data_IF_743020344097
#
_entry.id   IF_743020344097
#
_cell.length_a   1.000
_cell.length_b   1.000
_cell.length_c   1.000
_cell.angle_alpha   90.00
_cell.angle_beta   90.00
_cell.angle_gamma   90.00
#
_symmetry.space_group_name_H-M   'P 1'
#
loop_
_entity.id
_entity.type
_entity.pdbx_description
1 polymer ?
#
# COMPACT_ATOMS: atom_id res chain seq x y z
N UNK A 1 -5.84 -32.86 19.71
CA UNK A 1 -5.46 -31.09 19.20
C UNK A 1 -6.68 -30.25 18.65
N UNK A 2 -6.26 -28.89 18.58
CA UNK A 2 -7.24 -28.31 17.53
C UNK A 2 -5.81 -27.66 16.35
N UNK A 3 -6.30 -27.92 14.98
CA UNK A 3 -5.78 -27.11 14.05
C UNK A 3 -6.51 -26.11 13.18
N UNK A 4 -5.43 -24.99 13.09
CA UNK A 4 -5.89 -23.77 12.84
C UNK A 4 -5.79 -23.99 11.09
N UNK A 5 -6.80 -23.62 10.18
CA UNK A 5 -6.38 -23.29 8.73
C UNK A 5 -6.10 -22.33 8.83
N UNK A 6 -5.33 -21.44 7.77
CA UNK A 6 -5.30 -20.40 7.07
C UNK A 6 -5.07 -20.73 5.60
N UNK A 7 -5.79 -19.23 4.99
CA UNK A 7 -5.37 -18.93 3.94
C UNK A 7 -4.99 -17.53 3.53
N UNK A 8 -4.11 -17.37 2.63
CA UNK A 8 -2.86 -16.44 2.99
C UNK A 8 -3.28 -16.33 1.08
N UNK A 9 -3.40 -14.96 0.60
CA UNK A 9 -3.40 -14.86 -0.51
C UNK A 9 -2.52 -13.51 -0.69
N UNK A 10 -1.97 -13.26 -2.15
CA UNK A 10 -0.83 -11.63 -2.03
C UNK A 10 -1.56 -11.25 -3.56
N UNK A 11 -1.73 -9.90 -2.87
CA UNK A 11 -2.20 -8.90 -4.44
C UNK A 11 -1.23 -8.32 -4.94
N UNK A 12 -0.60 -7.82 -6.15
CA UNK A 12 0.24 -6.91 -5.86
C UNK A 12 -0.65 -5.59 -7.03
N UNK A 13 -0.72 -4.33 -6.88
CA UNK A 13 -1.14 -3.73 -7.89
C UNK A 13 -0.46 -2.38 -8.13
N UNK A 14 0.04 -1.44 -9.02
CA UNK A 14 0.54 -0.66 -9.10
C UNK A 14 -0.44 0.97 -9.10
N UNK A 15 0.29 1.84 -7.90
CA UNK A 15 -0.04 2.88 -7.42
C UNK A 15 0.12 3.89 -8.72
N UNK A 16 -1.24 4.59 -8.55
CA UNK A 16 -1.56 5.39 -9.68
C UNK A 16 -2.69 6.90 -9.61
N UNK A 17 -1.89 7.61 -8.87
CA UNK A 17 -2.82 8.76 -8.37
C UNK A 17 -3.45 9.04 -7.19
N UNK A 18 -4.75 9.77 -7.29
CA UNK A 18 -5.26 10.27 -5.81
C UNK A 18 -6.75 10.42 -6.25
N UNK A 19 -7.89 9.40 -5.74
CA UNK A 19 -9.05 9.60 -5.93
C UNK A 19 -9.28 11.15 -5.39
N UNK A 20 -9.00 11.17 -4.20
CA UNK A 20 -9.01 12.52 -3.08
C UNK A 20 -8.03 13.22 -2.63
N UNK A 21 -7.85 14.40 -2.67
CA UNK A 21 -6.80 15.40 -2.34
C UNK A 21 -7.51 16.53 -1.53
N UNK A 22 -7.17 16.99 -0.40
CA UNK A 22 -7.84 18.05 0.18
C UNK A 22 -7.70 19.06 -0.47
N UNK A 23 -7.61 20.15 -0.02
CA UNK A 23 -7.71 21.84 -0.61
C UNK A 23 -6.08 22.45 -0.11
N UNK A 24 -6.13 21.88 1.21
CA UNK A 24 -4.95 22.51 1.64
C UNK A 24 -3.58 21.33 0.92
N UNK A 25 -3.36 20.39 0.66
CA UNK A 25 -2.61 19.19 0.32
C UNK A 25 -2.04 18.83 1.13
N UNK A 26 -2.97 18.56 2.43
CA UNK A 26 -2.26 17.89 3.77
C UNK A 26 -2.90 16.45 3.60
N UNK A 27 -3.74 16.28 2.64
CA UNK A 27 -4.38 14.91 3.01
C UNK A 27 -4.78 14.14 1.45
N UNK A 28 -4.67 12.65 1.81
CA UNK A 28 -5.06 12.72 -0.01
C UNK A 28 -5.43 11.13 0.17
N UNK A 29 -6.10 10.07 -0.22
CA UNK A 29 -6.24 9.00 0.28
C UNK A 29 -6.55 8.33 -1.71
N UNK A 30 -6.75 7.26 -2.01
CA UNK A 30 -7.14 6.17 -2.83
C UNK A 30 -7.67 4.81 -2.94
N UNK A 31 -8.37 4.38 -3.56
CA UNK A 31 -9.13 3.73 -3.15
C UNK A 31 -8.88 2.74 -3.96
N UNK A 32 -8.57 1.49 -3.52
CA UNK A 32 -8.31 0.11 -4.80
C UNK A 32 -9.07 -1.01 -4.30
N UNK A 33 -9.87 -1.45 -5.38
CA UNK A 33 -10.62 -2.31 -5.40
C UNK A 33 -10.00 -4.15 -5.53
N UNK A 34 -9.99 -4.55 -4.42
CA UNK A 34 -9.40 -5.71 -3.90
C UNK A 34 -10.74 -7.04 -3.72
N UNK A 35 -11.34 -7.41 -4.37
CA UNK A 35 -12.12 -8.52 -4.34
C UNK A 35 -12.01 -9.68 -3.20
N UNK A 36 -10.39 -9.99 -3.50
CA UNK A 36 -10.48 -10.93 -2.30
C UNK A 36 -10.60 -10.70 -0.70
N UNK A 37 -10.37 -9.74 -0.45
CA UNK A 37 -10.73 -8.99 0.89
C UNK A 37 -12.44 -9.44 1.10
N UNK A 38 -13.31 -10.16 1.83
CA UNK A 38 -14.04 -10.71 1.75
C UNK A 38 -15.05 -10.02 3.07
N UNK A 39 -16.02 -10.68 3.32
CA UNK A 39 -16.61 -10.35 4.75
C UNK A 39 -15.91 -10.98 5.68
N UNK A 40 -15.57 -12.22 5.87
CA UNK A 40 -14.74 -12.89 6.60
C UNK A 40 -13.82 -12.75 7.01
N UNK A 41 -12.77 -11.90 5.73
CA UNK A 41 -11.66 -11.11 6.01
C UNK A 41 -12.13 -9.67 6.72
N UNK A 42 -12.60 -9.58 6.63
CA UNK A 42 -13.24 -8.19 7.46
C UNK A 42 -13.37 -8.39 8.98
N UNK A 43 -14.26 -9.21 9.05
CA UNK A 43 -15.03 -10.11 10.42
C UNK A 43 -13.60 -10.74 11.33
N UNK A 44 -12.88 -11.57 10.84
CA UNK A 44 -11.88 -12.07 11.64
C UNK A 44 -10.15 -12.15 10.87
N UNK A 45 -10.06 -12.50 9.29
CA UNK A 45 -8.83 -12.06 8.99
C UNK A 45 -8.13 -10.76 9.64
N UNK A 46 -7.11 -10.52 8.46
CA UNK A 46 -5.95 -10.01 8.42
C UNK A 46 -5.98 -9.57 7.20
N UNK A 47 -5.48 -7.60 6.77
CA UNK A 47 -4.85 -7.45 5.31
C UNK A 47 -3.86 -6.38 5.80
N UNK A 48 -2.65 -6.35 5.31
CA UNK A 48 -1.40 -6.02 5.69
C UNK A 48 -0.82 -5.69 4.37
N UNK A 49 -0.51 -4.18 3.86
CA UNK A 49 -0.16 -3.60 2.97
C UNK A 49 1.68 -3.17 3.08
N UNK A 50 2.33 -3.29 1.88
CA UNK A 50 4.18 -3.07 1.81
C UNK A 50 3.76 -1.88 0.61
N UNK A 51 5.10 -1.32 0.22
CA UNK A 51 4.82 -0.63 -0.49
C UNK A 51 6.48 -0.34 -0.92
N UNK A 52 6.67 -1.02 -2.34
CA UNK A 52 7.63 -1.17 -3.53
C UNK A 52 8.80 0.04 -3.14
N UNK A 53 10.28 -0.58 -2.38
CA UNK A 53 11.12 0.67 -2.72
C UNK A 53 11.95 1.10 -3.60
N UNK A 54 11.77 0.23 -4.77
CA UNK A 54 11.91 0.42 -6.38
C UNK A 54 10.74 0.17 -7.07
N UNK A 55 11.10 1.21 -8.01
CA UNK A 55 9.97 1.26 -9.26
C UNK A 55 10.82 1.23 -10.71
N UNK A 56 10.25 0.79 -11.36
CA UNK A 56 10.67 0.53 -12.99
C UNK A 56 11.22 2.34 -13.23
N UNK A 57 12.28 2.18 -13.83
CA UNK A 57 12.78 3.72 -14.01
C UNK A 57 13.75 4.40 -13.46
N UNK A 58 14.22 4.25 -11.82
CA UNK A 58 14.46 4.26 -10.90
C UNK A 58 15.96 4.47 -10.94
N UNK A 59 16.72 3.42 -11.65
CA UNK A 59 18.12 3.00 -11.47
C UNK A 59 18.23 2.07 -13.09
N UNK A 60 19.13 2.12 -13.57
CA UNK A 60 19.26 1.59 -14.99
C UNK A 60 18.97 0.31 -14.75
N UNK A 61 19.54 -0.55 -13.68
CA UNK A 61 19.21 -2.23 -13.36
C UNK A 61 18.03 -2.39 -12.59
N UNK A 62 17.23 -1.18 -12.24
CA UNK A 62 16.05 -1.72 -11.36
C UNK A 62 14.83 -2.30 -11.78
N UNK A 63 14.84 -2.69 -13.01
CA UNK A 63 14.18 -3.81 -13.57
C UNK A 63 14.23 -5.35 -12.45
N UNK A 64 15.58 -5.22 -12.21
CA UNK A 64 15.44 -7.16 -11.81
C UNK A 64 14.54 -6.59 -10.90
N UNK A 65 14.65 -5.48 -9.91
CA UNK A 65 14.32 -5.53 -8.58
C UNK A 65 13.12 -5.32 -8.78
N UNK A 66 12.17 -4.93 -9.90
CA UNK A 66 10.62 -4.62 -9.65
C UNK A 66 9.89 -5.79 -9.74
N UNK A 67 10.32 -6.72 -10.68
CA UNK A 67 9.69 -8.04 -10.79
C UNK A 67 10.07 -8.93 -10.24
N UNK A 68 11.08 -8.94 -9.45
CA UNK A 68 12.16 -10.21 -9.15
C UNK A 68 11.36 -10.17 -7.41
N UNK A 69 12.50 -11.74 -6.77
CA UNK A 69 12.20 -11.28 -5.38
C UNK A 69 13.53 -10.37 -4.51
N UNK A 70 14.02 -9.81 -5.42
CA UNK A 70 14.74 -8.90 -5.02
C UNK A 70 14.44 -7.11 -4.60
N UNK A 71 13.11 -7.34 -5.17
CA UNK A 71 12.55 -6.44 -4.48
C UNK A 71 12.46 -5.71 -2.82
N UNK A 72 12.35 -4.87 -2.71
CA UNK A 72 12.25 -4.50 -0.92
C UNK A 72 11.15 -3.51 -0.95
N UNK A 73 10.41 -4.08 -0.14
CA UNK A 73 9.46 -3.42 0.68
C UNK A 73 8.93 -3.10 2.01
N UNK A 74 8.59 -1.69 1.81
CA UNK A 74 8.30 -0.85 3.12
C UNK A 74 6.83 -1.49 3.99
N UNK A 75 7.03 -1.70 4.83
CA UNK A 75 5.56 -1.98 5.76
C UNK A 75 4.86 -0.71 6.20
N UNK A 76 3.38 -0.88 5.70
CA UNK A 76 2.73 -0.04 6.02
C UNK A 76 2.00 -0.46 7.27
N UNK A 77 1.63 0.85 8.65
CA UNK A 77 1.68 2.40 7.96
C UNK A 77 3.15 2.55 8.26
N UNK A 78 3.19 3.63 7.71
CA UNK A 78 4.89 3.96 7.05
C UNK A 78 4.99 5.78 7.83
N UNK A 79 5.36 6.14 8.49
CA UNK A 79 6.19 7.17 9.05
C UNK A 79 7.64 7.34 8.55
N UNK A 80 7.79 8.68 7.48
CA UNK A 80 9.45 8.50 7.30
C UNK A 80 9.32 10.49 6.76
N UNK A 81 10.72 10.45 6.70
CA UNK A 81 10.57 12.52 6.52
C UNK A 81 11.03 12.27 4.73
N UNK A 82 9.92 12.65 4.31
CA UNK A 82 10.05 13.16 2.65
C UNK A 82 10.10 14.52 2.50
N UNK A 83 11.52 15.01 1.74
CA UNK A 83 12.01 15.75 1.80
C UNK A 83 11.77 16.87 2.65
N UNK A 84 12.60 16.58 3.81
CA UNK A 84 12.70 17.20 4.81
C UNK A 84 11.69 17.57 5.77
N UNK A 85 10.46 16.94 5.52
CA UNK A 85 8.92 17.14 6.31
C UNK A 85 8.14 15.37 6.61
N UNK A 86 7.78 15.37 8.08
CA UNK A 86 7.56 13.90 8.33
C UNK A 86 6.00 13.64 7.42
N UNK A 87 6.01 12.68 7.18
CA UNK A 87 4.82 12.03 5.88
C UNK A 87 3.83 10.67 6.41
N UNK A 88 3.17 10.57 6.55
CA UNK A 88 2.24 9.19 7.14
C UNK A 88 2.04 8.46 5.99
N UNK A 89 2.44 7.31 5.51
CA UNK A 89 1.13 6.51 4.53
C UNK A 89 0.78 5.32 5.39
N UNK A 90 -0.83 5.11 5.09
CA UNK A 90 -1.30 3.71 5.93
C UNK A 90 -2.32 3.42 5.21
N UNK A 91 -2.72 2.77 5.78
CA UNK A 91 -3.86 1.55 5.00
C UNK A 91 -4.78 1.05 5.56
N UNK A 92 -6.07 1.06 5.03
CA UNK A 92 -7.32 0.53 6.02
C UNK A 92 -7.70 -0.13 4.76
N UNK A 93 -8.95 -1.14 5.22
CA UNK A 93 -9.31 -2.10 4.40
C UNK A 93 -10.70 -2.05 5.12
N UNK A 94 -11.67 -2.74 4.08
CA UNK A 94 -12.95 -2.47 4.01
C UNK A 94 -13.55 -4.01 2.98
N UNK A 95 -15.11 -4.02 3.10
CA UNK A 95 -15.23 -5.44 1.89
C UNK A 95 -14.95 -5.02 0.77
N UNK A 96 -13.51 -5.93 0.30
CA UNK A 96 -13.62 -5.38 -1.10
C UNK A 96 -13.22 -4.41 -1.80
N UNK A 97 -11.93 -3.66 -0.73
CA UNK A 97 -11.21 -2.75 -1.25
C UNK A 97 -10.01 -2.43 0.25
N UNK A 98 -9.28 -1.66 -0.15
CA UNK A 98 -8.13 -0.94 0.53
C UNK A 98 -8.31 0.56 0.33
N UNK A 99 -8.10 1.32 1.05
CA UNK A 99 -7.43 2.79 1.19
C UNK A 99 -6.31 2.99 1.53
N UNK A 100 -5.65 3.83 0.58
CA UNK A 100 -4.56 3.57 1.26
C UNK A 100 -4.31 5.39 1.15
N UNK A 101 -3.66 5.72 2.25
CA UNK A 101 -3.74 7.21 2.72
C UNK A 101 -2.85 8.10 3.03
N UNK A 102 -2.55 8.82 2.37
CA UNK A 102 -1.11 9.98 2.72
C UNK A 102 -1.65 10.93 3.79
N UNK A 103 -0.83 11.78 4.46
CA UNK A 103 -0.84 12.51 5.27
C UNK A 103 0.76 13.36 5.58
N UNK A 104 0.43 14.95 5.46
CA UNK A 104 1.51 15.53 5.58
C UNK A 104 0.81 17.01 6.32
N UNK A 105 2.49 17.27 7.07
CA UNK A 105 1.94 18.77 7.53
C UNK A 105 1.62 20.12 6.89
N UNK A 106 2.66 19.77 5.83
CA UNK A 106 2.62 20.85 4.30
C UNK A 106 2.28 20.61 3.16
N UNK A 107 2.70 19.79 2.51
CA UNK A 107 1.89 18.73 1.20
C UNK A 107 2.24 17.82 1.20
N UNK A 108 1.31 17.33 0.19
CA UNK A 108 1.19 15.70 -0.08
C UNK A 108 1.89 15.56 -1.45
N UNK A 109 2.10 16.23 -1.96
CA UNK A 109 2.36 16.45 -3.86
C UNK A 109 3.17 15.37 -4.06
N UNK A 110 4.62 15.40 -3.45
CA UNK A 110 5.81 14.90 -3.88
C UNK A 110 5.55 13.69 -3.42
N UNK A 111 5.10 13.28 -2.08
CA UNK A 111 4.16 11.85 -1.61
C UNK A 111 3.53 11.07 -2.59
N UNK A 112 2.90 12.00 -3.39
CA UNK A 112 2.03 11.27 -4.50
C UNK A 112 3.07 11.00 -6.24
N UNK A 113 3.90 11.88 -6.18
CA UNK A 113 5.01 11.81 -6.92
C UNK A 113 6.07 10.71 -7.01
N UNK A 114 6.18 10.46 -5.67
CA UNK A 114 7.14 9.58 -5.27
C UNK A 114 6.56 8.17 -5.38
N UNK A 115 5.18 7.86 -4.78
CA UNK A 115 4.43 6.83 -4.77
C UNK A 115 4.42 6.18 -6.00
N UNK A 116 3.80 7.35 -7.22
CA UNK A 116 3.07 7.08 -8.12
C UNK A 116 3.94 6.06 -9.35
N UNK A 117 3.39 4.81 -9.28
CA UNK A 117 4.13 4.11 -10.58
C UNK A 117 4.98 2.59 -9.74
N UNK A 118 4.85 3.01 -8.58
CA UNK A 118 5.17 1.56 -7.41
C UNK A 118 4.42 0.62 -7.13
N UNK A 119 4.96 -0.64 -6.95
CA UNK A 119 3.80 -1.16 -6.60
C UNK A 119 3.17 -1.26 -5.04
N UNK A 120 2.13 -1.87 -4.94
CA UNK A 120 1.59 -2.03 -3.71
C UNK A 120 1.09 -3.36 -3.45
N UNK A 121 2.06 -3.85 -2.63
CA UNK A 121 1.91 -5.85 -2.07
C UNK A 121 0.82 -5.50 -0.94
N UNK A 122 -0.58 -6.39 -1.20
CA UNK A 122 -1.41 -6.54 -0.09
C UNK A 122 -1.70 -8.36 0.17
N UNK A 123 -1.24 -8.60 0.95
CA UNK A 123 -1.11 -9.99 1.77
C UNK A 123 -2.68 -9.67 2.71
N UNK A 124 -3.14 -10.72 2.12
CA UNK A 124 -4.67 -11.48 3.00
C UNK A 124 -4.57 -12.24 3.51
N UNK A 125 -4.80 -12.66 4.85
CA UNK A 125 -5.00 -13.71 5.85
C UNK A 125 -6.60 -13.93 5.90
N UNK A 126 -7.13 -15.18 5.54
CA UNK A 126 -8.04 -15.76 6.41
C UNK A 126 -8.41 -16.59 7.31
N UNK A 127 -8.96 -16.45 8.16
CA UNK A 127 -8.96 -17.62 9.20
C UNK A 127 -10.38 -18.46 8.62
N UNK A 128 -9.91 -20.14 8.77
CA UNK A 128 -11.24 -20.85 8.35
C UNK A 128 -11.42 -22.24 9.08
#
# INVERSE_FOLDING_TARGET
SIVFSHEIKTVIVELNGMDFVSEDMTYGNQMIWIPEIDEEVVASGSVQGFIARYKKGDYPDIEKGFDSKDQRWSHLPNLSWYFDEPAFIYLSHGNGYVRLSYQSQVSIQEMIQYTSGRQLKIVIQKNQ
#
